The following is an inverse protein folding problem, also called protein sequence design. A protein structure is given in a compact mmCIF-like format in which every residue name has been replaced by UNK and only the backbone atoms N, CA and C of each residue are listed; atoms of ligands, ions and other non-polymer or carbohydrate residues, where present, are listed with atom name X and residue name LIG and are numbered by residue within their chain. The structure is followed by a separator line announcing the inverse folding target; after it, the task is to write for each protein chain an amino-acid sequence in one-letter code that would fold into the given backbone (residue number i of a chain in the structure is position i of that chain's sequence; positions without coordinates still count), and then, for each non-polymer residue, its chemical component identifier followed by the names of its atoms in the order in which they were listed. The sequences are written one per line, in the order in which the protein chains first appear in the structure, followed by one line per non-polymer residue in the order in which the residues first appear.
data_IF_636430351469
#
_entry.id   IF_636430351469
#
_cell.length_a   1.000
_cell.length_b   1.000
_cell.length_c   1.000
_cell.angle_alpha   90.00
_cell.angle_beta   90.00
_cell.angle_gamma   90.00
#
_symmetry.space_group_name_H-M   'P 1'
#
loop_
_entity.id
_entity.type
_entity.pdbx_description
1 polymer ?
#
# COMPACT_ATOMS: atom_id res chain seq x y z
N UNK A 1 -4.79 3.32 12.17
CA UNK A 1 -3.12 3.23 12.71
C UNK A 1 -3.02 4.61 13.27
N UNK A 2 -3.03 4.65 14.76
CA UNK A 2 -2.21 5.36 15.52
C UNK A 2 -0.52 5.77 15.01
N UNK A 3 -0.24 6.35 14.18
CA UNK A 3 1.02 6.92 13.16
C UNK A 3 2.11 7.25 14.80
N UNK A 4 2.72 6.74 15.52
CA UNK A 4 3.79 6.72 16.20
C UNK A 4 5.15 7.30 15.45
N UNK A 5 5.69 7.86 16.24
CA UNK A 5 7.49 7.83 15.62
C UNK A 5 8.54 6.93 15.04
N UNK A 6 7.90 5.72 15.36
CA UNK A 6 8.89 4.58 15.22
C UNK A 6 8.04 3.20 15.01
N UNK A 7 8.20 2.37 13.91
CA UNK A 7 7.38 1.35 14.20
C UNK A 7 8.09 0.21 15.31
N UNK A 8 7.10 -0.67 15.38
CA UNK A 8 7.57 -1.58 16.29
C UNK A 8 8.38 -2.81 15.42
N UNK A 9 9.58 -3.77 16.25
CA UNK A 9 9.59 -4.52 14.64
C UNK A 9 8.65 -5.63 13.71
N UNK A 10 7.88 -6.14 14.54
CA UNK A 10 6.86 -6.90 13.83
C UNK A 10 5.88 -6.08 12.31
N UNK A 11 5.69 -4.22 13.19
CA UNK A 11 5.45 -3.67 12.29
C UNK A 11 6.12 -3.35 10.79
N UNK A 12 7.71 -3.09 11.27
CA UNK A 12 8.77 -3.09 10.04
C UNK A 12 8.66 -4.45 9.17
N UNK A 13 8.43 -5.92 9.91
CA UNK A 13 8.94 -6.85 9.07
C UNK A 13 7.50 -7.30 8.14
N UNK A 14 6.62 -6.70 8.44
CA UNK A 14 5.05 -6.46 7.53
C UNK A 14 5.45 -5.36 6.79
N UNK A 15 5.66 -4.04 7.21
CA UNK A 15 6.19 -3.19 6.39
C UNK A 15 7.14 -3.13 5.12
N UNK A 16 7.83 -3.75 5.36
CA UNK A 16 8.82 -4.28 4.54
C UNK A 16 8.03 -5.47 3.50
N UNK A 17 7.96 -6.41 3.40
CA UNK A 17 6.83 -7.22 2.37
C UNK A 17 6.07 -6.22 1.52
N UNK A 18 4.95 -5.57 2.44
CA UNK A 18 4.08 -4.95 1.60
C UNK A 18 4.73 -3.27 0.31
N UNK A 19 5.75 -3.31 1.22
CA UNK A 19 6.95 -2.23 0.41
C UNK A 19 8.26 -3.20 -0.41
N UNK A 20 7.96 -4.15 -0.72
CA UNK A 20 8.75 -5.19 -1.89
C UNK A 20 7.36 -5.93 -3.15
N UNK A 21 6.55 -5.54 -2.44
CA UNK A 21 5.47 -6.17 -2.85
C UNK A 21 5.40 -5.23 -4.09
N UNK A 22 5.01 -3.94 -3.46
CA UNK A 22 4.61 -2.36 -4.31
C UNK A 22 5.71 -2.12 -5.14
N UNK A 23 6.81 -2.04 -4.79
CA UNK A 23 8.23 -2.09 -5.63
C UNK A 23 8.02 -2.79 -6.75
N UNK A 24 7.72 -4.32 -6.97
CA UNK A 24 7.76 -4.86 -7.52
C UNK A 24 6.98 -5.15 -8.74
N UNK A 25 5.74 -4.47 -8.54
CA UNK A 25 4.19 -4.51 -8.93
C UNK A 25 4.39 -2.75 -9.98
N UNK A 26 4.34 -2.06 -9.37
CA UNK A 26 5.26 -0.38 -9.95
C UNK A 26 6.21 -0.94 -11.24
N UNK A 27 7.10 -1.64 -10.87
CA UNK A 27 8.12 -1.81 -11.94
C UNK A 27 7.63 -2.77 -13.14
N UNK A 28 6.61 -3.82 -12.54
CA UNK A 28 5.66 -4.60 -13.68
C UNK A 28 4.69 -3.72 -14.28
N UNK A 29 4.35 -2.78 -14.23
CA UNK A 29 3.02 -1.96 -14.70
C UNK A 29 3.28 -1.01 -15.91
N UNK A 30 3.76 -1.79 -16.79
CA UNK A 30 4.12 -1.84 -17.91
C UNK A 30 2.94 -1.68 -18.72
N UNK A 31 3.16 -0.69 -19.67
CA UNK A 31 1.86 -1.05 -21.01
C UNK A 31 2.02 -2.35 -21.87
N UNK A 32 1.36 -2.76 -22.00
CA UNK A 32 1.08 -4.16 -22.38
C UNK A 32 1.17 -5.62 -21.14
N UNK A 33 1.80 -5.35 -20.29
CA UNK A 33 1.14 -6.08 -19.09
C UNK A 33 -0.22 -6.25 -18.65
N UNK A 34 -0.77 -7.50 -17.56
CA UNK A 34 -2.29 -6.95 -17.32
C UNK A 34 -1.72 -6.77 -16.08
N UNK A 35 -3.23 -6.17 -15.70
CA UNK A 35 -3.53 -6.28 -13.87
C UNK A 35 -3.99 -7.75 -12.91
N UNK A 36 -4.02 -8.33 -13.67
CA UNK A 36 -3.64 -9.89 -13.02
C UNK A 36 -2.17 -10.38 -13.36
N UNK A 37 -1.40 -10.06 -14.10
CA UNK A 37 -0.10 -10.80 -13.82
C UNK A 37 0.27 -9.38 -12.84
N UNK A 38 0.45 -7.99 -13.22
CA UNK A 38 0.93 -7.51 -11.58
C UNK A 38 0.30 -7.91 -10.51
N UNK A 39 -0.92 -8.21 -10.37
CA UNK A 39 -1.48 -8.17 -9.11
C UNK A 39 -0.94 -10.28 -8.52
N UNK A 40 -1.06 -10.94 -9.34
CA UNK A 40 -0.08 -11.96 -9.07
C UNK A 40 1.16 -12.36 -8.30
N UNK A 41 2.22 -11.01 -8.88
CA UNK A 41 3.43 -10.55 -8.67
C UNK A 41 3.49 -10.20 -7.30
N UNK A 42 2.64 -9.13 -7.01
CA UNK A 42 2.49 -8.81 -5.60
C UNK A 42 1.72 -9.85 -4.83
N UNK A 43 1.27 -10.78 -5.04
CA UNK A 43 0.45 -11.40 -4.09
C UNK A 43 1.43 -12.52 -3.98
N UNK A 44 2.27 -13.24 -4.59
CA UNK A 44 3.09 -13.81 -4.58
C UNK A 44 4.49 -13.46 -3.57
N UNK A 45 4.80 -12.20 -3.68
CA UNK A 45 5.83 -11.41 -2.42
C UNK A 45 5.11 -11.92 -1.62
N UNK A 46 4.20 -11.24 -1.28
CA UNK A 46 3.12 -11.05 0.08
C UNK A 46 2.57 -12.57 0.71
N UNK A 47 2.28 -13.75 -0.25
CA UNK A 47 2.50 -15.18 0.59
C UNK A 47 4.16 -15.35 0.78
N UNK A 48 5.11 -15.30 0.38
CA UNK A 48 6.10 -15.63 0.11
C UNK A 48 6.99 -14.81 1.49
N UNK A 49 6.32 -13.98 1.85
CA UNK A 49 6.71 -13.13 3.02
C UNK A 49 6.23 -13.35 4.19
N UNK A 50 4.64 -13.30 4.17
CA UNK A 50 3.87 -14.25 5.22
C UNK A 50 4.83 -15.81 5.49
N UNK A 51 4.58 -16.43 4.26
CA UNK A 51 5.41 -17.98 5.01
C UNK A 51 6.60 -17.88 5.79
N UNK A 52 7.62 -16.85 5.33
CA UNK A 52 8.81 -16.51 6.12
C UNK A 52 8.85 -16.14 7.75
N UNK A 53 7.38 -15.29 7.78
CA UNK A 53 7.06 -15.06 9.18
C UNK A 53 6.19 -16.36 10.03
N UNK A 54 6.27 -17.05 9.33
CA UNK A 54 5.39 -18.02 10.15
C UNK A 54 4.14 -18.04 10.23
N UNK A 55 3.23 -16.77 9.60
CA UNK A 55 2.38 -16.25 9.35
C UNK A 55 1.12 -17.34 9.09
N UNK A 56 1.50 -18.04 7.65
CA UNK A 56 0.74 -18.76 6.91
C UNK A 56 1.90 -19.64 6.56
N UNK A 57 1.12 -21.27 6.47
CA UNK A 57 1.55 -22.29 6.29
C UNK A 57 1.72 -22.52 4.47
N UNK A 58 0.87 -22.69 3.95
CA UNK A 58 0.67 -22.40 2.72
C UNK A 58 0.02 -20.99 1.66
N UNK A 59 0.64 -20.64 0.74
CA UNK A 59 0.48 -19.54 -0.14
C UNK A 59 -0.60 -19.22 -0.44
N UNK A 60 -1.87 -20.60 -0.37
CA UNK A 60 -3.16 -20.06 -0.68
C UNK A 60 -3.95 -18.97 0.54
N UNK A 61 -3.18 -19.44 1.48
CA UNK A 61 -3.90 -18.72 2.73
C UNK A 61 -3.79 -17.06 2.90
N UNK A 62 -2.72 -16.75 1.88
CA UNK A 62 -2.23 -15.24 2.09
C UNK A 62 -3.43 -14.19 1.72
N UNK A 63 -4.36 -14.90 1.00
CA UNK A 63 -5.99 -14.34 0.89
C UNK A 63 -6.24 -13.73 1.94
N UNK A 64 -6.36 -14.53 3.68
CA UNK A 64 -6.91 -13.97 4.34
C UNK A 64 -6.27 -13.26 4.64
N UNK A 65 -5.05 -12.44 4.34
CA UNK A 65 -4.29 -11.12 4.91
C UNK A 65 -4.39 -10.08 3.63
N UNK A 66 -4.37 -11.12 2.28
CA UNK A 66 -4.48 -9.85 1.90
C UNK A 66 -5.92 -9.78 0.85
N UNK A 67 -6.63 -9.25 1.56
CA UNK A 67 -8.43 -9.62 0.41
C UNK A 67 -8.73 -8.87 -0.41
N UNK A 68 -8.22 -7.63 -0.36
CA UNK A 68 -8.45 -7.01 -1.68
C UNK A 68 -7.47 -6.71 -3.67
N UNK A 69 -7.94 -5.94 -4.76
CA UNK A 69 -7.24 -6.36 -5.57
C UNK A 69 -5.70 -4.79 -5.39
N UNK A 70 -4.97 -5.14 -6.10
CA UNK A 70 -3.69 -4.50 -6.23
C UNK A 70 -4.03 -3.08 -6.13
N UNK A 71 -5.30 -2.92 -7.42
CA UNK A 71 -4.88 -1.61 -8.32
C UNK A 71 -6.28 -1.27 -8.67
N UNK A 72 -6.89 0.34 -8.78
CA UNK A 72 -7.92 0.93 -9.67
C UNK A 72 -7.72 1.92 -10.57
N UNK A 73 -8.15 2.25 -11.64
CA UNK A 73 -8.27 3.21 -12.52
C UNK A 73 -8.70 4.50 -11.31
N UNK A 74 -7.71 6.00 -11.85
CA UNK A 74 -8.07 6.91 -11.19
C UNK A 74 -8.85 7.57 -11.74
N UNK A 75 -9.83 8.41 -11.72
CA UNK A 75 -10.65 9.67 -12.70
C UNK A 75 -11.41 10.33 -11.52
N UNK A 76 -12.46 10.62 -12.11
CA UNK A 76 -13.60 11.30 -11.62
C UNK A 76 -14.23 10.52 -10.39
N UNK A 77 -14.09 9.13 -10.27
CA UNK A 77 -14.41 8.61 -9.01
C UNK A 77 -13.40 7.75 -8.72
N UNK A 78 -13.46 7.75 -6.86
CA UNK A 78 -11.97 6.74 -6.58
C UNK A 78 -11.86 5.38 -6.86
N UNK A 79 -12.79 4.42 -7.20
CA UNK A 79 -12.76 3.97 -8.15
C UNK A 79 -13.12 3.69 -9.14
N UNK A 80 -12.80 4.45 -10.13
CA UNK A 80 -13.36 4.88 -11.73
C UNK A 80 -13.51 3.17 -12.21
N UNK A 81 -14.42 3.60 -13.57
CA UNK A 81 -14.35 2.84 -14.59
C UNK A 81 -13.58 2.72 -15.75
N UNK A 82 -13.04 1.43 -15.73
CA UNK A 82 -11.41 1.25 -16.30
C UNK A 82 -11.86 0.13 -16.99
N UNK A 83 -10.99 -0.36 -18.62
CA UNK A 83 -10.52 -1.69 -18.85
C UNK A 83 -9.30 -2.52 -17.40
N UNK A 84 -10.17 -3.21 -17.16
CA UNK A 84 -9.06 -4.23 -16.05
C UNK A 84 -8.18 -5.49 -17.00
N UNK A 85 -7.64 -5.04 -18.26
CA UNK A 85 -7.35 -6.33 -18.78
C UNK A 85 -5.82 -6.24 -19.15
N UNK A 86 -5.58 -5.50 -20.29
CA UNK A 86 -4.03 -5.17 -20.63
C UNK A 86 -3.52 -3.27 -20.33
N UNK A 87 -2.22 -2.96 -19.44
CA UNK A 87 -2.86 -1.65 -18.94
C UNK A 87 -1.85 -1.32 -20.43
N UNK A 88 -2.12 0.19 -20.57
CA UNK A 88 -2.05 1.35 -22.00
C UNK A 88 -1.83 2.20 -21.46
N UNK A 89 -0.55 2.60 -22.36
CA UNK A 89 0.14 4.58 -21.53
C UNK A 89 -1.27 4.97 -22.04
N UNK A 90 -1.06 6.03 -20.64
CA UNK A 90 -2.05 6.99 -19.98
C UNK A 90 -3.06 6.76 -19.12
N UNK A 91 -2.84 5.70 -19.06
CA UNK A 91 -3.47 4.79 -17.82
C UNK A 91 -2.72 5.74 -16.60
N UNK A 92 -4.21 6.05 -15.24
CA UNK A 92 -3.88 6.28 -14.02
C UNK A 92 -3.91 5.35 -13.13
N UNK A 93 -3.48 4.29 -12.74
CA UNK A 93 -3.96 3.58 -11.93
C UNK A 93 -3.14 3.74 -10.90
N UNK A 94 -4.05 3.20 -9.17
CA UNK A 94 -3.34 2.92 -8.07
C UNK A 94 -2.54 1.62 -7.83
N UNK A 95 -1.34 1.25 -7.18
CA UNK A 95 -0.71 0.59 -6.47
C UNK A 95 -0.66 0.47 -5.35
N UNK A 96 -1.48 -0.25 -4.73
CA UNK A 96 -1.87 -0.20 -2.88
C UNK A 96 -1.98 -2.11 -2.42
N UNK A 97 -0.98 -2.61 -2.41
CA UNK A 97 -0.51 -3.61 -1.96
C UNK A 97 -1.01 -3.46 -0.22
N UNK A 98 -1.54 -4.65 0.50
CA UNK A 98 -1.79 -4.25 2.12
C UNK A 98 -1.63 -6.15 2.90
N UNK A 99 -1.49 -5.84 3.70
CA UNK A 99 -1.29 -7.24 4.60
C UNK A 99 -2.12 -6.36 5.45
N UNK A 100 -3.58 -7.07 6.49
CA UNK A 100 -4.21 -7.35 7.49
C UNK A 100 -3.90 -8.38 8.27
N UNK A 101 -3.93 -8.18 9.62
CA UNK A 101 -4.15 -9.58 10.43
C UNK A 101 -5.12 -9.13 11.44
N UNK A 102 -6.13 -9.80 11.60
CA UNK A 102 -6.87 -9.44 12.49
C UNK A 102 -6.66 -10.36 13.69
N UNK A 103 -7.16 -9.82 15.05
CA UNK A 103 -7.15 -10.29 16.12
C UNK A 103 -7.60 -12.15 16.22
N UNK A 104 -6.88 -12.86 16.69
CA UNK A 104 -7.61 -13.97 16.92
C UNK A 104 -7.21 -14.74 15.63
N UNK A 105 -6.17 -14.47 14.70
CA UNK A 105 -5.65 -14.98 13.54
C UNK A 105 -4.74 -16.75 14.06
N UNK A 106 -4.63 -17.44 13.33
CA UNK A 106 -4.18 -18.52 13.87
C UNK A 106 -2.98 -18.44 13.26
N UNK A 107 -1.82 -17.12 13.90
CA UNK A 107 -0.64 -17.08 13.76
C UNK A 107 -0.09 -16.49 15.08
N UNK A 108 1.08 -16.26 15.94
CA UNK A 108 1.65 -15.40 16.93
C UNK A 108 0.77 -14.53 17.18
N UNK A 109 0.58 -14.13 18.52
CA UNK A 109 -0.05 -12.75 18.66
C UNK A 109 0.11 -11.55 18.74
N UNK A 110 1.65 -11.38 18.80
CA UNK A 110 2.27 -10.27 17.96
C UNK A 110 2.16 -10.23 16.80
N UNK A 111 1.63 -10.72 15.88
CA UNK A 111 1.42 -10.47 14.47
C UNK A 111 0.14 -9.55 14.52
N UNK A 112 -0.78 -9.77 15.36
CA UNK A 112 -2.37 -9.05 15.23
C UNK A 112 -2.38 -8.19 15.86
N UNK A 113 -3.94 -7.89 15.19
CA UNK A 113 -4.01 -6.26 14.97
C UNK A 113 -2.96 -5.19 14.19
N UNK A 114 -2.55 -5.62 13.23
CA UNK A 114 -1.58 -4.86 12.62
C UNK A 114 -1.96 -4.93 10.80
N UNK A 115 -2.38 -3.68 10.75
CA UNK A 115 -2.64 -3.21 9.33
C UNK A 115 -1.62 -2.42 8.29
N UNK A 116 -1.29 -2.94 7.53
CA UNK A 116 -0.32 -1.82 6.41
C UNK A 116 -1.24 -1.95 4.99
N UNK A 117 -1.05 -0.71 4.26
CA UNK A 117 -0.95 0.01 3.15
C UNK A 117 -0.19 0.56 3.06
N UNK A 118 0.69 0.57 1.61
CA UNK A 118 0.87 1.95 1.05
C UNK A 118 1.13 1.53 -0.47
N UNK A 119 0.48 3.02 -0.86
CA UNK A 119 -0.41 3.08 -2.16
C UNK A 119 0.39 4.75 -3.04
N UNK A 120 0.91 4.33 -4.09
CA UNK A 120 0.88 5.11 -5.34
C UNK A 120 0.14 5.51 -6.11
N UNK A 121 -0.09 6.47 -6.96
CA UNK A 121 -0.80 6.48 -7.53
C UNK A 121 0.65 6.51 -9.10
N UNK A 122 0.19 5.65 -10.37
CA UNK A 122 1.14 5.57 -11.58
C UNK A 122 0.61 5.59 -12.73
N UNK A 123 1.37 6.71 -13.69
CA UNK A 123 1.10 6.93 -14.80
C UNK A 123 1.92 5.86 -15.99
N UNK A 124 1.07 5.35 -15.97
CA UNK A 124 1.94 4.06 -17.19
C UNK A 124 2.06 5.08 -19.04
N UNK A 125 3.45 4.67 -18.90
CA UNK A 125 3.69 5.69 -20.61
C UNK A 125 4.66 4.24 -21.11
N UNK A 126 5.04 4.53 -22.66
CA UNK A 126 5.48 3.69 -23.24
C UNK A 126 7.20 3.45 -22.93
N UNK A 127 7.67 4.71 -22.35
CA UNK A 127 8.90 4.46 -21.81
C UNK A 127 9.25 3.42 -20.46
N UNK A 128 7.87 3.22 -19.46
CA UNK A 128 8.28 2.28 -18.17
C UNK A 128 6.48 3.43 -17.55
N UNK A 129 6.36 3.21 -16.13
CA UNK A 129 5.50 3.58 -15.06
C UNK A 129 6.52 4.94 -14.78
N UNK A 130 5.81 5.72 -14.33
CA UNK A 130 6.24 7.22 -13.88
C UNK A 130 5.31 7.12 -12.02
N UNK A 131 5.70 7.17 -11.57
CA UNK A 131 4.85 7.13 -9.91
C UNK A 131 5.17 8.82 -9.60
N UNK A 132 3.47 8.87 -9.44
CA UNK A 132 3.01 10.26 -8.88
C UNK A 132 3.43 11.16 -7.95
N UNK A 133 3.27 9.75 -6.50
CA UNK A 133 3.40 10.49 -5.46
C UNK A 133 4.64 10.02 -5.15
N UNK A 134 5.74 10.07 -6.11
CA UNK A 134 7.37 9.69 -5.41
C UNK A 134 8.20 11.00 -4.27
N UNK A 135 7.28 11.99 -4.65
CA UNK A 135 7.53 13.20 -3.51
C UNK A 135 7.06 12.90 -1.95
N UNK A 136 6.84 11.46 -1.78
CA UNK A 136 6.07 11.04 -0.83
C UNK A 136 7.13 9.81 -0.08
N UNK A 137 7.61 10.20 1.30
CA UNK A 137 8.27 9.05 1.98
C UNK A 137 7.74 7.56 2.10
N UNK A 138 7.85 6.34 1.05
CA UNK A 138 7.18 5.20 1.29
C UNK A 138 7.88 4.22 2.10
N UNK A 139 9.33 4.11 2.12
CA UNK A 139 9.85 3.38 2.92
C UNK A 139 10.09 3.90 4.78
N UNK A 140 9.93 3.10 5.47
CA UNK A 140 9.81 3.00 6.84
C UNK A 140 10.72 3.98 7.65
N UNK A 141 12.06 3.57 6.80
CA UNK A 141 13.19 4.64 7.45
C UNK A 141 12.92 6.09 7.43
N UNK A 142 12.92 6.14 5.75
CA UNK A 142 12.28 7.64 5.41
C UNK A 142 10.71 8.36 6.62
N UNK A 143 10.02 7.09 6.49
CA UNK A 143 8.79 7.89 7.36
C UNK A 143 9.25 8.39 8.58
N UNK A 144 9.80 7.56 9.88
CA UNK A 144 10.42 7.77 11.18
C UNK A 144 11.16 8.86 10.84
N UNK A 145 12.39 9.09 10.19
CA UNK A 145 13.22 10.23 10.03
C UNK A 145 11.92 11.71 9.47
N UNK A 146 11.02 11.72 8.59
CA UNK A 146 10.16 13.03 8.34
C UNK A 146 9.02 12.84 9.88
N UNK A 147 8.43 11.96 10.65
CA UNK A 147 7.76 12.11 11.71
C UNK A 147 8.67 12.32 13.27
N UNK A 148 10.12 12.73 12.92
CA UNK A 148 10.83 13.38 13.97
C UNK A 148 11.23 14.78 13.55
N UNK A 149 10.60 15.13 11.85
CA UNK A 149 10.49 16.27 12.11
C UNK A 149 9.48 17.13 13.09
N UNK A 150 10.20 18.40 12.95
CA UNK A 150 8.64 19.67 13.49
C UNK A 150 7.77 19.88 12.61
N UNK A 151 6.11 19.72 12.86
CA UNK A 151 5.33 20.04 12.03
C UNK A 151 5.38 21.09 11.49
N UNK A 152 5.79 21.48 9.86
CA UNK A 152 5.01 22.98 9.35
C UNK A 152 3.80 23.62 9.51
N UNK A 153 2.50 22.48 10.84
CA UNK A 153 1.40 23.13 10.73
C UNK A 153 1.49 23.48 12.76
N UNK A 154 2.58 23.30 13.33
CA UNK A 154 2.72 23.86 14.85
C UNK A 154 2.23 25.03 14.65
N UNK A 155 1.86 25.97 14.61
CA UNK A 155 1.59 27.37 14.56
C UNK A 155 0.45 27.68 13.55
N UNK A 156 0.05 26.79 12.95
CA UNK A 156 -1.39 26.91 12.59
C UNK A 156 -2.80 26.79 13.76
N UNK A 157 -3.19 28.10 13.78
CA UNK A 157 -4.86 28.15 14.36
C UNK A 157 -5.55 27.60 13.27
N UNK A 158 -6.57 26.52 13.88
CA UNK A 158 -8.35 26.48 12.86
C UNK A 158 -8.63 27.53 13.18
N UNK A 159 -9.73 27.94 11.84
CA UNK A 159 -10.29 29.02 12.02
C UNK A 159 -11.25 28.67 12.85
N UNK A 160 -12.79 29.72 13.82
CA UNK A 160 -12.91 29.27 14.15
C UNK A 160 -14.54 28.67 13.18
N UNK A 161 -14.96 27.82 13.74
CA UNK A 161 -15.99 27.45 12.81
C UNK A 161 -17.40 27.47 13.46
N UNK A 162 -18.11 28.60 13.16
CA UNK A 162 -18.73 29.22 13.80
C UNK A 162 -19.75 28.14 13.32
N UNK A 163 -20.41 27.15 14.37
CA UNK A 163 -21.60 26.48 14.17
C UNK A 163 -22.69 27.02 14.01
N UNK A 164 -23.13 27.28 12.48
CA UNK A 164 -24.48 28.15 12.30
C UNK A 164 -25.59 26.74 12.95
N UNK A 165 -26.29 26.90 14.24
CA UNK A 165 -26.73 25.89 14.79
C UNK A 165 -28.02 26.28 13.99
N UNK A 166 -28.96 25.70 13.17
CA UNK A 166 -30.62 25.77 12.54
C UNK A 166 -30.99 24.50 13.37
#
# INVERSE_FOLDING_TARGET
MCIRDSFSPEQKALYQIVYDSQEAAIQAAQAGNSFRSIYQLSYDIVADGLQQLGIIIESSEAKKYYPHGLSHHIGLDVHDPGNYGKLEANMVITIEPGIYIPENSPCDPKWWNIGIRIEDDILITNEGPINLSAGVPRDWKGIETLMKEESALKDFILPEINRLVH
#
